data_IF_624875261638
#
_entry.id   IF_624875261638
#
_cell.length_a   1.000
_cell.length_b   1.000
_cell.length_c   1.000
_cell.angle_alpha   90.00
_cell.angle_beta   90.00
_cell.angle_gamma   90.00
#
_symmetry.space_group_name_H-M   'P 1'
#
loop_
_entity.id
_entity.type
_entity.pdbx_description
1 polymer ?
#
# COMPACT_ATOMS: atom_id res chain seq x y z
N UNK A 1 4.70 -15.87 1.64
CA UNK A 1 4.33 -15.55 0.42
C UNK A 1 4.15 -13.35 0.22
N UNK A 2 4.11 -13.34 -1.11
CA UNK A 2 4.18 -12.13 -1.45
C UNK A 2 3.08 -11.71 -2.13
N UNK A 3 1.99 -11.02 -1.89
CA UNK A 3 0.43 -10.66 -2.88
C UNK A 3 0.91 -9.23 -3.38
N UNK A 4 1.21 -9.27 -4.78
CA UNK A 4 1.42 -7.98 -5.90
C UNK A 4 0.16 -7.37 -6.65
N UNK A 5 -0.09 -6.43 -6.70
CA UNK A 5 -1.23 -5.96 -6.85
C UNK A 5 -0.89 -4.77 -7.73
N UNK A 6 -1.31 -4.32 -9.10
CA UNK A 6 -0.91 -3.54 -9.76
C UNK A 6 -2.08 -3.37 -10.90
N UNK A 7 -2.76 -2.15 -11.17
CA UNK A 7 -3.62 -1.80 -12.05
C UNK A 7 -3.75 -2.03 -13.15
N UNK A 8 -2.52 -1.91 -13.98
CA UNK A 8 -2.47 -2.03 -15.53
C UNK A 8 -1.25 -3.47 -15.46
N UNK A 9 -1.75 -4.45 -17.10
CA UNK A 9 -0.60 -5.56 -16.74
C UNK A 9 0.71 -4.30 -17.70
N UNK A 10 0.68 -3.60 -18.03
CA UNK A 10 1.77 -3.10 -18.56
C UNK A 10 2.83 -3.11 -17.54
N UNK A 11 2.48 -2.42 -16.25
CA UNK A 11 3.49 -2.30 -14.97
C UNK A 11 3.19 -3.78 -14.41
N UNK A 12 2.55 -4.76 -14.41
CA UNK A 12 3.14 -6.06 -14.12
C UNK A 12 3.95 -6.68 -14.95
N UNK A 13 4.38 -6.86 -15.98
CA UNK A 13 4.99 -7.54 -17.42
C UNK A 13 6.49 -7.33 -16.67
N UNK A 14 7.31 -6.78 -16.19
CA UNK A 14 8.86 -6.58 -15.74
C UNK A 14 8.72 -7.89 -14.45
N UNK A 15 7.76 -7.71 -13.59
CA UNK A 15 7.64 -8.98 -12.50
C UNK A 15 7.12 -10.35 -13.15
N UNK A 16 5.91 -10.54 -14.21
CA UNK A 16 5.40 -11.34 -14.61
C UNK A 16 7.04 -12.68 -15.35
N UNK A 17 7.57 -11.61 -15.72
CA UNK A 17 8.84 -11.95 -16.70
C UNK A 17 9.80 -12.62 -15.69
N UNK A 18 10.70 -12.03 -14.70
CA UNK A 18 11.19 -12.04 -14.07
C UNK A 18 11.12 -12.82 -13.37
N UNK A 19 10.12 -13.07 -12.25
CA UNK A 19 9.70 -13.60 -11.42
C UNK A 19 9.36 -14.98 -11.53
N UNK A 20 9.27 -15.27 -12.95
CA UNK A 20 9.09 -16.35 -14.04
C UNK A 20 7.26 -16.74 -13.70
N UNK A 21 6.35 -15.57 -13.53
CA UNK A 21 5.12 -15.98 -12.71
C UNK A 21 4.28 -17.03 -14.12
N UNK A 22 3.43 -17.23 -13.73
CA UNK A 22 2.27 -18.20 -14.67
C UNK A 22 0.96 -17.53 -14.27
N UNK A 23 0.44 -17.31 -15.78
CA UNK A 23 -1.36 -17.15 -15.60
C UNK A 23 -1.69 -18.52 -14.56
N UNK A 24 -3.06 -17.70 -13.87
CA UNK A 24 -3.82 -18.56 -13.39
C UNK A 24 -5.34 -18.49 -13.27
N UNK A 25 -6.08 -19.17 -14.27
CA UNK A 25 -7.19 -19.14 -13.91
C UNK A 25 -8.24 -18.24 -12.94
N UNK A 26 -9.05 -16.96 -12.97
CA UNK A 26 -9.69 -16.56 -12.05
C UNK A 26 -10.58 -15.31 -12.46
N UNK A 27 -11.29 -14.96 -11.53
CA UNK A 27 -12.09 -13.51 -11.77
C UNK A 27 -11.27 -12.01 -12.15
N UNK A 28 -9.84 -12.84 -11.93
CA UNK A 28 -8.58 -11.11 -12.07
C UNK A 28 -7.65 -11.45 -12.67
N UNK A 29 -6.93 -11.22 -13.60
CA UNK A 29 -5.60 -11.56 -14.09
C UNK A 29 -4.68 -12.02 -13.36
N UNK A 30 -4.52 -13.28 -12.86
CA UNK A 30 -3.38 -13.71 -11.64
C UNK A 30 -2.24 -14.75 -12.19
N UNK A 31 -1.20 -13.88 -12.05
CA UNK A 31 -0.17 -14.49 -12.31
C UNK A 31 0.41 -14.98 -11.10
N UNK A 32 1.26 -16.45 -10.56
CA UNK A 32 1.87 -16.67 -9.53
C UNK A 32 2.79 -18.09 -9.86
N UNK A 33 3.94 -17.85 -8.60
CA UNK A 33 4.51 -19.25 -8.64
C UNK A 33 4.67 -19.32 -7.10
N UNK A 34 5.43 -20.43 -6.66
CA UNK A 34 5.19 -20.41 -4.89
C UNK A 34 5.55 -19.79 -4.06
N UNK A 35 6.46 -18.48 -4.32
CA UNK A 35 6.49 -17.51 -3.04
C UNK A 35 6.18 -16.13 -3.71
N UNK A 36 5.34 -15.76 -5.02
CA UNK A 36 5.08 -14.31 -5.29
C UNK A 36 2.88 -14.57 -5.51
N UNK A 37 2.47 -14.06 -5.45
CA UNK A 37 0.54 -14.09 -6.36
C UNK A 37 0.61 -12.35 -6.65
N UNK A 38 0.59 -12.46 -8.34
CA UNK A 38 0.63 -10.77 -9.12
C UNK A 38 -0.78 -11.27 -9.50
N UNK A 39 -1.48 -9.97 -8.90
CA UNK A 39 -2.78 -9.37 -9.64
C UNK A 39 -3.03 -8.84 -10.56
N UNK A 40 -3.65 -8.00 -11.57
CA UNK A 40 -3.79 -6.86 -11.89
C UNK A 40 -5.03 -6.71 -11.75
N UNK A 41 -5.49 -5.81 -10.70
CA UNK A 41 -6.17 -5.34 -10.82
C UNK A 41 -7.82 -4.86 -11.09
N UNK A 42 -6.90 -4.18 -12.40
CA UNK A 42 -8.10 -3.11 -13.65
C UNK A 42 -7.99 -1.57 -12.59
N UNK A 43 -8.42 -0.62 -12.90
CA UNK A 43 -8.57 0.89 -12.78
C UNK A 43 -9.60 1.03 -11.73
N UNK A 44 -9.60 1.90 -10.77
CA UNK A 44 -10.46 2.33 -9.68
C UNK A 44 -10.24 1.88 -8.67
N UNK A 45 -10.52 2.61 -7.41
CA UNK A 45 -10.66 1.96 -5.94
C UNK A 45 -11.20 1.04 -5.48
N UNK A 46 -12.45 0.56 -6.85
CA UNK A 46 -13.52 -0.77 -6.10
C UNK A 46 -12.97 -1.72 -6.73
N UNK A 47 -12.51 -1.74 -8.21
CA UNK A 47 -11.87 -2.92 -8.45
C UNK A 47 -10.81 -3.72 -7.90
N UNK A 48 -9.90 -2.55 -7.26
CA UNK A 48 -8.73 -2.83 -6.81
C UNK A 48 -9.34 -3.34 -5.23
N UNK A 49 -10.09 -3.08 -4.84
CA UNK A 49 -11.06 -4.01 -3.41
C UNK A 49 -11.42 -4.60 -3.45
N UNK A 50 -12.23 -5.25 -4.35
CA UNK A 50 -12.45 -6.67 -5.14
C UNK A 50 -11.49 -7.52 -5.32
N UNK A 51 -10.43 -6.94 -6.44
CA UNK A 51 -9.34 -8.34 -6.53
C UNK A 51 -8.50 -8.22 -4.48
N UNK A 52 -7.88 -7.10 -4.41
CA UNK A 52 -7.76 -7.68 -3.05
C UNK A 52 -8.34 -8.39 -2.17
N UNK A 53 -9.57 -8.39 -1.70
CA UNK A 53 -10.80 -8.87 -0.88
C UNK A 53 -10.43 -10.90 -1.74
N UNK A 54 -10.94 -10.91 -2.86
CA UNK A 54 -11.21 -11.82 -3.28
C UNK A 54 -9.85 -12.48 -3.00
N UNK A 55 -8.51 -12.25 -3.44
CA UNK A 55 -7.76 -13.01 -3.17
C UNK A 55 -6.82 -13.35 -2.11
N UNK A 56 -6.76 -12.47 -1.10
CA UNK A 56 -6.84 -12.21 0.49
C UNK A 56 -7.25 -13.50 1.15
N UNK A 57 -8.56 -13.29 0.61
CA UNK A 57 -9.88 -14.45 1.67
C UNK A 57 -9.59 -15.62 0.92
N UNK A 58 -8.64 -16.14 -0.12
CA UNK A 58 -8.42 -17.48 -0.65
C UNK A 58 -7.67 -17.90 -0.25
N UNK A 59 -6.26 -16.99 0.08
CA UNK A 59 -5.06 -17.16 0.48
C UNK A 59 -5.05 -17.17 2.15
N UNK A 60 -5.62 -16.64 3.11
CA UNK A 60 -5.52 -16.26 4.27
C UNK A 60 -3.76 -15.98 4.77
N UNK A 61 -3.85 -14.76 4.42
CA UNK A 61 -2.13 -14.25 5.12
C UNK A 61 -1.78 -14.62 6.19
N UNK A 62 -0.65 -15.17 6.45
CA UNK A 62 0.06 -15.22 7.87
C UNK A 62 0.58 -14.07 8.41
N UNK A 63 1.35 -14.03 9.15
CA UNK A 63 2.49 -12.74 9.53
C UNK A 63 3.58 -12.70 8.72
N UNK A 64 3.98 -13.75 8.05
CA UNK A 64 4.88 -13.17 7.13
C UNK A 64 4.92 -13.38 5.70
N UNK A 65 3.69 -12.76 5.54
CA UNK A 65 3.22 -12.86 4.34
C UNK A 65 2.95 -10.92 3.97
N UNK A 66 3.07 -10.75 2.98
CA UNK A 66 3.23 -9.21 2.72
C UNK A 66 2.30 -8.91 1.27
N UNK A 67 2.10 -7.81 1.53
CA UNK A 67 1.00 -6.94 0.39
C UNK A 67 2.12 -6.16 -0.17
N UNK A 68 2.34 -5.91 -1.29
CA UNK A 68 2.68 -4.81 -2.58
C UNK A 68 1.73 -4.13 -3.66
N UNK A 69 1.83 -3.05 -3.42
CA UNK A 69 0.34 -1.88 -4.25
C UNK A 69 1.96 -1.67 -4.73
N UNK A 70 2.08 -1.94 -6.87
CA UNK A 70 3.32 -1.74 -7.20
C UNK A 70 2.19 -0.71 -8.63
N UNK A 71 2.73 0.74 -8.73
CA UNK A 71 2.09 1.39 -10.30
C UNK A 71 2.59 2.60 -10.38
N UNK A 72 2.10 3.11 -11.24
CA UNK A 72 2.30 4.51 -11.41
C UNK A 72 1.50 5.12 -10.40
N UNK A 73 1.69 7.05 -10.59
CA UNK A 73 0.71 7.93 -10.01
C UNK A 73 0.94 8.87 -10.66
N UNK A 74 0.63 10.29 -11.04
CA UNK A 74 0.95 11.63 -11.20
C UNK A 74 1.33 12.68 -9.92
N UNK A 75 2.27 12.96 -10.29
CA UNK A 75 2.99 13.90 -9.04
C UNK A 75 2.01 15.22 -9.07
N UNK A 76 1.98 16.20 -7.75
CA UNK A 76 0.97 16.73 -7.37
C UNK A 76 1.87 18.00 -7.12
N UNK A 77 2.87 17.83 -5.81
CA UNK A 77 3.79 18.61 -5.53
C UNK A 77 4.85 18.01 -5.09
N UNK A 78 5.86 18.70 -5.13
CA UNK A 78 7.50 18.36 -4.93
C UNK A 78 7.83 16.98 -5.15
N UNK A 79 6.93 16.28 -6.10
CA UNK A 79 7.46 14.91 -6.63
C UNK A 79 7.90 14.89 -7.56
N UNK A 80 8.85 14.83 -8.09
CA UNK A 80 9.98 14.28 -9.24
C UNK A 80 9.83 13.13 -10.28
N UNK A 81 9.53 14.13 -11.54
CA UNK A 81 9.11 12.56 -12.50
C UNK A 81 10.50 11.97 -12.28
N UNK A 82 9.62 10.39 -13.05
CA UNK A 82 10.23 9.32 -13.06
C UNK A 82 11.02 8.60 -11.63
N UNK A 83 10.43 9.29 -10.33
CA UNK A 83 11.20 8.92 -9.25
C UNK A 83 10.16 7.82 -8.39
N UNK A 84 10.30 6.93 -8.26
CA UNK A 84 9.76 5.73 -7.30
C UNK A 84 9.84 6.27 -6.03
N UNK A 85 9.01 6.59 -5.18
CA UNK A 85 8.22 7.05 -4.25
C UNK A 85 7.55 5.70 -3.29
N UNK A 86 7.49 5.68 -1.51
CA UNK A 86 7.56 4.65 -0.73
C UNK A 86 6.45 5.85 0.01
N UNK A 87 5.06 5.15 0.04
CA UNK A 87 4.12 6.18 0.33
C UNK A 87 3.81 5.62 1.79
N UNK A 88 3.78 6.52 2.38
CA UNK A 88 3.48 6.69 4.57
C UNK A 88 1.79 6.84 4.70
N UNK A 89 1.15 7.25 3.34
CA UNK A 89 -0.14 7.83 3.80
C UNK A 89 -0.91 7.68 2.51
N UNK A 90 -2.36 6.91 2.88
CA UNK A 90 -3.00 6.94 1.52
C UNK A 90 -4.14 7.98 1.95
N UNK A 91 -4.80 8.35 1.24
CA UNK A 91 -5.92 9.50 1.73
C UNK A 91 -7.07 8.82 0.45
N UNK A 92 -8.15 8.77 0.77
CA UNK A 92 -9.08 8.62 -0.08
C UNK A 92 -10.12 9.57 -0.47
N UNK A 93 -9.80 10.32 -1.60
CA UNK A 93 -10.63 11.51 -1.91
C UNK A 93 -12.30 11.48 -1.35
N UNK A 94 -12.76 10.89 -1.93
CA UNK A 94 -14.17 10.65 -1.14
C UNK A 94 -14.78 10.68 -0.35
N UNK A 95 -13.95 9.88 0.75
CA UNK A 95 -14.56 9.95 1.80
C UNK A 95 -13.88 10.55 3.32
N UNK A 96 -12.53 11.24 2.53
CA UNK A 96 -11.41 11.94 3.25
C UNK A 96 -11.17 11.06 4.48
N UNK A 97 -10.74 9.81 4.22
CA UNK A 97 -10.28 8.72 5.14
C UNK A 97 -8.83 8.47 5.06
N UNK A 98 -8.25 8.05 6.04
CA UNK A 98 -6.85 8.28 6.00
C UNK A 98 -6.16 6.21 6.07
N UNK A 99 -5.36 6.16 5.23
CA UNK A 99 -4.67 4.82 5.96
C UNK A 99 -3.31 4.91 5.84
N UNK A 100 -2.29 4.42 6.85
CA UNK A 100 -1.15 4.23 7.57
C UNK A 100 -0.05 2.91 7.01
N UNK A 101 0.15 2.77 5.69
CA UNK A 101 0.78 1.78 5.53
C UNK A 101 2.34 2.10 6.34
N UNK A 102 2.82 0.86 6.20
CA UNK A 102 3.88 0.94 7.26
C UNK A 102 4.91 1.40 7.02
N UNK A 103 6.01 1.96 8.29
CA UNK A 103 7.27 2.45 7.51
C UNK A 103 8.71 2.10 8.93
N UNK A 104 8.19 0.61 9.58
CA UNK A 104 8.90 0.20 10.90
C UNK A 104 10.63 0.30 9.95
N UNK A 105 10.57 0.25 8.47
CA UNK A 105 11.93 -0.15 7.98
C UNK A 105 11.86 1.44 7.17
N UNK A 106 13.23 2.21 7.57
CA UNK A 106 13.73 3.62 6.43
C UNK A 106 14.22 3.01 5.40
N UNK A 107 13.81 2.47 3.90
CA UNK A 107 14.43 2.37 2.80
C UNK A 107 15.52 3.63 2.42
N UNK A 108 16.12 3.70 1.18
CA UNK A 108 16.49 4.78 0.54
C UNK A 108 15.56 5.36 -0.42
N UNK A 109 14.13 4.45 -0.22
CA UNK A 109 13.69 4.99 -1.06
C UNK A 109 12.88 6.28 -0.59
N UNK A 110 12.58 7.74 -1.34
CA UNK A 110 11.79 8.75 -0.55
C UNK A 110 10.60 7.95 -0.40
N UNK A 111 10.22 8.46 0.44
CA UNK A 111 8.69 9.19 1.08
C UNK A 111 8.04 9.98 0.18
N UNK A 112 6.45 9.35 0.12
CA UNK A 112 5.29 10.29 -0.10
C UNK A 112 3.92 10.33 0.63
N UNK A 113 3.14 10.92 0.69
CA UNK A 113 1.53 10.74 0.59
C UNK A 113 1.18 10.56 -0.41
N UNK A 114 0.21 9.39 -0.82
CA UNK A 114 -0.85 9.41 -1.71
C UNK A 114 -2.51 9.77 -1.51
N UNK A 115 -2.69 10.28 -2.54
CA UNK A 115 -4.35 10.50 -2.85
C UNK A 115 -5.04 9.94 -3.60
N UNK A 116 -6.03 9.20 -3.64
CA UNK A 116 -6.50 8.28 -4.17
C UNK A 116 -7.97 8.75 -5.07
N UNK A 117 -8.49 8.59 -5.85
CA UNK A 117 -9.52 9.62 -6.71
C UNK A 117 -10.07 8.34 -7.60
N UNK A 118 -11.71 8.23 -7.99
CA UNK A 118 -12.10 7.48 -8.82
C UNK A 118 -12.24 7.75 -10.33
N UNK A 119 -11.75 9.20 -10.61
CA UNK A 119 -11.33 9.41 -11.96
C UNK A 119 -9.45 9.85 -11.62
N UNK A 120 -9.08 9.83 -13.28
CA UNK A 120 -7.72 10.23 -13.15
C UNK A 120 -7.38 11.55 -13.10
N UNK A 121 -6.62 12.30 -12.52
CA UNK A 121 -5.81 13.66 -12.14
C UNK A 121 -5.59 14.45 -13.83
N UNK A 122 -6.17 15.32 -14.03
CA UNK A 122 -5.66 16.26 -14.80
C UNK A 122 -5.26 17.63 -14.76
N UNK A 123 -4.90 17.98 -13.77
CA UNK A 123 -4.05 18.65 -13.57
C UNK A 123 -4.69 19.86 -13.44
N UNK A 124 -5.77 20.34 -13.51
CA UNK A 124 -6.80 21.43 -13.59
C UNK A 124 -6.40 22.24 -11.99
N UNK A 125 -6.68 23.61 -12.16
CA UNK A 125 -7.13 24.56 -11.10
C UNK A 125 -8.57 23.38 -10.03
N UNK A 126 -9.30 23.51 -11.02
CA UNK A 126 -10.73 22.96 -10.59
C UNK A 126 -11.20 22.03 -9.94
N UNK A 127 -9.73 20.58 -10.26
CA UNK A 127 -9.86 19.42 -9.90
C UNK A 127 -10.31 19.24 -7.84
N UNK A 128 -10.96 18.39 -7.88
CA UNK A 128 -11.25 18.06 -6.27
C UNK A 128 -9.98 18.21 -5.84
N UNK A 129 -9.00 17.75 -6.04
CA UNK A 129 -6.97 17.58 -5.39
C UNK A 129 -7.04 18.57 -4.55
N UNK A 130 -7.05 19.52 -5.57
CA UNK A 130 -6.49 20.80 -5.40
C UNK A 130 -6.97 21.67 -3.80
N UNK A 131 -8.82 21.45 -4.48
CA UNK A 131 -9.42 21.90 -2.96
C UNK A 131 -8.91 20.57 -1.58
N UNK A 132 -9.03 19.64 -1.50
CA UNK A 132 -8.31 18.79 -0.48
C UNK A 132 -6.80 19.06 -0.08
N UNK A 133 -6.25 19.79 -0.64
CA UNK A 133 -4.76 19.82 -0.34
C UNK A 133 -4.91 21.23 0.48
N UNK A 134 -5.54 22.78 -0.22
CA UNK A 134 -5.76 23.92 -0.18
C UNK A 134 -6.43 23.64 1.33
N UNK A 135 -7.75 23.13 1.47
CA UNK A 135 -8.53 23.30 2.71
C UNK A 135 -8.43 22.24 3.97
N UNK A 136 -7.51 21.28 3.81
CA UNK A 136 -7.20 20.29 4.70
C UNK A 136 -5.96 21.66 5.85
N UNK A 137 -6.77 21.32 6.76
CA UNK A 137 -5.71 21.20 8.03
C UNK A 137 -4.78 20.66 7.84
N UNK A 138 -4.22 19.65 7.11
CA UNK A 138 -3.02 18.81 7.07
C UNK A 138 -2.20 20.12 6.99
N UNK A 139 -0.92 20.31 7.57
CA UNK A 139 0.27 21.00 7.55
C UNK A 139 0.35 20.07 6.16
N UNK A 140 0.62 21.41 5.20
CA UNK A 140 1.27 20.63 3.58
C UNK A 140 2.59 20.93 4.15
N UNK A 141 3.44 20.00 4.87
CA UNK A 141 4.85 20.66 5.63
C UNK A 141 5.24 20.56 3.65
N UNK A 142 5.27 21.77 3.46
CA UNK A 142 6.00 22.28 2.52
C UNK A 142 6.95 22.03 1.64
N UNK A 143 7.63 20.88 2.00
CA UNK A 143 8.74 19.78 1.32
C UNK A 143 8.44 18.32 1.12
N UNK A 144 6.97 17.92 1.56
CA UNK A 144 6.47 16.64 1.10
C UNK A 144 5.90 16.43 -0.15
N UNK A 145 6.56 15.33 -0.35
CA UNK A 145 5.92 14.78 -2.47
C UNK A 145 4.50 14.32 -1.95
N UNK A 146 3.63 15.07 -2.50
CA UNK A 146 2.01 14.04 -2.92
C UNK A 146 1.57 13.93 -4.45
N UNK A 147 1.37 12.56 -3.98
CA UNK A 147 1.20 11.80 -5.66
C UNK A 147 -0.69 11.25 -5.33
N UNK A 148 -0.93 11.68 -6.64
CA UNK A 148 -2.38 10.59 -7.23
C UNK A 148 -2.46 9.12 -7.73
N UNK A 149 -3.01 8.45 -7.63
CA UNK A 149 -3.76 7.07 -8.31
C UNK A 149 -5.15 7.19 -8.25
N UNK A 150 -5.74 5.97 -8.76
CA UNK A 150 -6.74 5.86 -8.65
C UNK A 150 -7.13 4.42 -7.97
N UNK A 151 -6.23 3.88 -7.00
CA UNK A 151 -6.42 2.30 -6.41
C UNK A 151 -5.57 2.26 -5.43
N UNK A 152 -4.88 3.19 -4.31
CA UNK A 152 -4.01 2.77 -3.20
C UNK A 152 -5.18 3.08 -2.73
N UNK A 153 -6.21 3.70 -2.23
CA UNK A 153 -7.22 3.74 -1.13
C UNK A 153 -7.93 2.02 -1.32
N UNK A 154 -8.52 1.75 -2.37
CA UNK A 154 -9.23 0.42 -2.26
C UNK A 154 -8.24 -0.27 -1.95
N UNK A 155 -6.99 -0.34 -2.10
CA UNK A 155 -6.07 -1.83 -1.73
C UNK A 155 -5.73 -1.72 -0.40
N UNK A 156 -5.37 -0.42 -0.25
CA UNK A 156 -4.87 -0.35 1.45
C UNK A 156 -6.46 -0.60 2.50
N UNK A 157 -7.54 0.31 1.63
CA UNK A 157 -8.68 -0.56 3.06
C UNK A 157 -8.72 -1.86 2.99
N UNK A 158 -9.22 -2.49 1.43
CA UNK A 158 -8.98 -4.19 1.55
C UNK A 158 -8.28 -4.93 2.66
N UNK A 159 -6.66 -4.87 2.12
CA UNK A 159 -5.43 -5.19 2.85
C UNK A 159 -5.58 -4.79 4.38
N UNK A 160 -6.10 -3.76 4.63
CA UNK A 160 -6.67 -3.41 6.53
C UNK A 160 -7.06 -4.61 6.94
N UNK A 161 -7.97 -5.80 6.51
CA UNK A 161 -8.85 -6.72 6.97
C UNK A 161 -8.36 -7.71 7.02
N UNK A 162 -7.22 -7.75 6.48
CA UNK A 162 -6.36 -9.26 6.17
C UNK A 162 -4.89 -9.06 7.16
N UNK A 163 -4.11 -8.23 6.56
CA UNK A 163 -3.15 -7.69 6.93
C UNK A 163 -2.95 -6.77 8.45
N UNK A 164 -1.73 -6.83 9.06
CA UNK A 164 -0.90 -5.88 9.88
C UNK A 164 -0.47 -4.76 8.65
N UNK A 165 -0.43 -3.35 9.39
CA UNK A 165 0.04 -2.31 8.67
C UNK A 165 1.43 -2.91 8.33
N UNK A 166 1.91 -2.70 9.22
CA UNK A 166 4.05 -3.57 8.75
C UNK A 166 3.95 -4.05 7.75
N UNK A 167 2.53 -5.17 7.58
CA UNK A 167 2.41 -5.97 6.17
C UNK A 167 2.42 -5.30 4.90
N UNK A 168 2.27 -4.05 4.75
CA UNK A 168 1.48 -3.50 3.93
C UNK A 168 2.39 -2.41 3.09
N UNK A 169 2.97 -2.39 1.89
CA UNK A 169 4.15 -1.55 1.16
C UNK A 169 3.19 -0.91 -0.37
N UNK A 170 3.32 -0.02 -0.02
CA UNK A 170 2.95 1.04 -1.51
C UNK A 170 4.40 1.31 -2.32
N UNK A 171 4.69 1.17 -3.49
CA UNK A 171 5.86 2.08 -4.04
C UNK A 171 4.76 2.20 -5.34
N UNK A 172 5.05 3.87 -5.87
CA UNK A 172 4.72 4.39 -6.85
C UNK A 172 5.43 5.14 -7.95
N UNK A 173 5.72 4.86 -9.29
CA UNK A 173 6.62 6.21 -9.77
C UNK A 173 5.86 7.23 -10.26
N UNK A 174 6.54 8.43 -9.94
CA UNK A 174 5.80 9.52 -11.14
C UNK A 174 5.65 9.59 -12.34
N UNK A 175 4.82 9.26 -13.26
CA UNK A 175 4.62 9.20 -14.31
C UNK A 175 4.22 10.43 -15.36
N UNK A 176 3.63 11.88 -14.87
CA UNK A 176 3.12 12.83 -14.79
C UNK A 176 2.62 13.63 -13.83
N UNK A 177 2.29 14.86 -14.50
CA UNK A 177 2.10 15.98 -13.32
C UNK A 177 0.27 16.25 -13.81
N UNK A 178 -0.33 15.37 -14.33
CA UNK A 178 -1.89 15.50 -14.89
C UNK A 178 -1.58 15.09 -16.41
N UNK A 179 -0.85 15.02 -17.36
CA UNK A 179 -0.58 15.03 -18.64
C UNK A 179 -0.78 13.31 -19.09
N UNK A 180 -0.88 13.09 -20.41
CA UNK A 180 -1.23 11.90 -21.24
C UNK A 180 0.31 11.12 -20.83
N UNK A 181 0.51 9.75 -20.50
CA UNK A 181 1.35 9.06 -21.05
C UNK A 181 1.16 8.27 -22.13
N UNK A 182 2.41 7.80 -22.34
CA UNK A 182 2.49 7.12 -23.73
C UNK A 182 2.56 5.25 -22.55
N UNK A 183 2.52 4.34 -24.23
CA UNK A 183 2.66 3.32 -23.19
C UNK A 183 4.17 2.64 -22.89
N UNK A 184 5.05 3.58 -23.92
CA UNK A 184 6.26 3.31 -23.74
C UNK A 184 7.33 3.65 -22.58
N UNK A 185 6.22 4.95 -21.99
CA UNK A 185 6.73 5.59 -20.76
C UNK A 185 6.23 4.45 -19.43
N UNK A 186 5.09 4.38 -19.47
CA UNK A 186 4.42 3.02 -18.44
C UNK A 186 5.30 1.55 -18.14
N UNK A 187 5.88 0.83 -19.51
CA UNK A 187 7.01 0.21 -19.47
C UNK A 187 8.24 0.06 -18.73
N UNK A 188 8.30 1.56 -18.89
CA UNK A 188 10.07 2.52 -18.70
C UNK A 188 10.10 2.25 -17.14
N UNK A 189 8.73 3.11 -16.90
CA UNK A 189 8.37 3.36 -14.93
C UNK A 189 8.30 1.72 -14.51
N UNK A 190 7.69 0.84 -15.29
CA UNK A 190 7.32 -0.24 -14.53
C UNK A 190 8.52 -1.29 -14.39
N UNK A 191 9.73 -0.92 -15.56
CA UNK A 191 11.28 -1.62 -14.87
C UNK A 191 11.84 -0.81 -13.93
N UNK A 192 11.43 0.42 -13.70
CA UNK A 192 11.40 1.34 -11.98
C UNK A 192 11.41 0.78 -10.95
N UNK A 193 9.88 0.72 -11.51
CA UNK A 193 9.25 -0.08 -9.71
C UNK A 193 9.76 -1.39 -9.57
N UNK A 194 10.27 -2.26 -10.52
CA UNK A 194 10.75 -3.77 -10.22
C UNK A 194 12.12 -3.70 -9.16
N UNK A 195 12.56 -2.64 -9.82
CA UNK A 195 14.16 -2.22 -9.57
C UNK A 195 14.23 -1.53 -7.93
N UNK A 196 12.95 -0.84 -8.03
CA UNK A 196 12.62 -1.18 -6.44
C UNK A 196 11.66 -1.53 -5.62
N UNK A 197 11.37 -2.64 -6.15
CA UNK A 197 10.88 -3.98 -5.65
C UNK A 197 11.82 -5.06 -4.82
N UNK A 198 12.80 -4.94 -5.98
CA UNK A 198 14.30 -5.82 -5.60
C UNK A 198 14.68 -4.84 -3.88
N UNK A 199 14.95 -4.01 -4.23
CA UNK A 199 15.80 -3.05 -2.69
C UNK A 199 14.71 -3.35 -1.75
N UNK A 200 13.35 -3.39 -2.05
CA UNK A 200 12.92 -3.69 -0.43
C UNK A 200 12.54 -5.03 -0.19
N UNK A 201 12.46 -6.28 -0.89
CA UNK A 201 12.85 -7.57 -0.57
C UNK A 201 13.35 -7.48 0.77
N UNK A 202 14.64 -7.31 1.06
CA UNK A 202 15.57 -7.47 2.20
C UNK A 202 15.15 -6.75 3.07
N UNK A 203 14.67 -5.66 3.02
CA UNK A 203 13.85 -4.76 4.72
C UNK A 203 12.50 -5.61 4.71
N UNK A 204 11.63 -6.17 4.05
CA UNK A 204 10.37 -6.96 4.60
C UNK A 204 11.20 -8.05 4.90
N UNK A 205 11.80 -9.22 4.52
CA UNK A 205 12.57 -10.28 4.80
C UNK A 205 13.12 -10.29 6.16
N UNK A 206 13.47 -8.82 6.41
CA UNK A 206 14.44 -8.50 7.95
C UNK A 206 13.03 -8.71 8.94
N UNK A 207 11.99 -7.86 8.48
CA UNK A 207 11.31 -7.70 9.69
C UNK A 207 10.85 -8.74 10.33
N UNK A 208 10.36 -10.38 9.05
CA UNK A 208 10.26 -11.57 9.96
C UNK A 208 11.42 -12.27 10.78
N UNK A 209 12.23 -11.77 10.72
CA UNK A 209 13.32 -12.56 11.19
C UNK A 209 13.52 -12.00 13.18
N UNK A 210 12.74 -11.02 13.22
CA UNK A 210 12.46 -10.73 14.43
C UNK A 210 11.69 -11.84 15.71
N UNK A 211 13.02 -12.83 16.06
CA UNK A 211 12.43 -13.99 16.94
C UNK A 211 11.75 -13.52 17.81
N UNK A 212 10.70 -14.41 18.25
CA UNK A 212 10.29 -14.46 19.35
C UNK A 212 9.49 -13.02 20.35
N UNK A 213 8.81 -12.52 19.12
CA UNK A 213 7.87 -11.43 19.74
C UNK A 213 6.87 -11.71 20.94
N UNK A 214 6.38 -12.41 22.31
CA UNK A 214 5.16 -12.66 22.80
C UNK A 214 4.11 -11.92 22.09
N UNK A 215 3.28 -13.11 21.44
CA UNK A 215 1.78 -12.87 21.50
C UNK A 215 1.45 -12.14 22.83
N UNK A 216 1.04 -10.34 22.72
CA UNK A 216 0.38 -9.81 23.40
C UNK A 216 -1.06 -9.69 23.52
N UNK A 217 -1.36 -10.93 24.88
CA UNK A 217 -2.87 -11.36 24.91
C UNK A 217 -3.54 -9.70 25.12
N UNK A 218 -4.04 -9.71 24.38
CA UNK A 218 -4.96 -8.10 24.86
C UNK A 218 -6.67 -8.98 25.26
N UNK A 219 -6.61 -9.92 26.06
CA UNK A 219 -7.88 -10.43 26.45
C UNK A 219 -8.25 -9.73 27.16
N UNK A 220 -7.15 -9.17 28.42
CA UNK A 220 -8.27 -8.43 29.53
C UNK A 220 -8.63 -7.07 29.04
N UNK A 221 -7.53 -5.86 28.18
CA UNK A 221 -8.41 -5.05 27.59
C UNK A 221 -8.83 -4.92 27.10
N UNK A 222 -9.28 -6.30 25.88
CA UNK A 222 -10.48 -6.18 25.16
C UNK A 222 -11.56 -6.38 25.90
N UNK A 223 -11.22 -7.50 27.16
CA UNK A 223 -12.68 -7.13 28.14
C UNK A 223 -13.26 -6.21 29.04
N UNK A 224 -12.07 -5.36 28.93
CA UNK A 224 -12.44 -4.06 29.69
C UNK A 224 -13.02 -3.10 28.77
N UNK A 225 -12.84 -2.95 27.37
CA UNK A 225 -13.26 -2.27 26.62
C UNK A 225 -14.70 -2.76 26.08
N UNK A 226 -15.42 -3.69 26.32
CA UNK A 226 -16.46 -4.82 26.02
C UNK A 226 -15.95 -4.25 24.34
N UNK A 227 -15.16 -5.32 23.84
CA UNK A 227 -14.58 -5.19 22.49
C UNK A 227 -15.04 -6.21 21.83
N UNK A 228 -15.61 -6.11 20.49
CA UNK A 228 -16.25 -6.93 19.43
C UNK A 228 -15.25 -7.15 18.90
N UNK A 229 -15.19 -8.77 18.41
CA UNK A 229 -14.60 -9.55 17.60
C UNK A 229 -13.76 -8.85 16.48
N UNK A 230 -14.60 -7.94 15.68
CA UNK A 230 -13.24 -6.79 15.02
C UNK A 230 -12.58 -5.45 15.65
N UNK A 231 -12.87 -5.36 16.42
CA UNK A 231 -12.41 -4.60 17.61
C UNK A 231 -11.33 -5.35 18.31
N UNK A 232 -11.36 -6.62 18.79
CA UNK A 232 -10.10 -7.34 19.19
C UNK A 232 -9.22 -7.73 18.52
N UNK A 233 -9.70 -8.00 17.31
CA UNK A 233 -8.76 -7.90 16.28
C UNK A 233 -7.98 -7.11 15.98
N UNK A 234 -8.22 -5.62 15.77
CA UNK A 234 -7.42 -4.65 15.52
C UNK A 234 -6.64 -4.29 16.76
N UNK A 235 -7.15 -4.63 17.90
CA UNK A 235 -6.50 -4.26 19.00
C UNK A 235 -4.99 -5.57 18.93
N UNK A 236 -5.39 -6.59 18.99
CA UNK A 236 -4.40 -7.33 18.47
C UNK A 236 -3.70 -6.70 17.70
N UNK A 237 -3.42 -6.91 16.03
CA UNK A 237 -2.39 -6.23 15.29
C UNK A 237 -1.94 -4.84 15.63
N UNK A 238 -2.96 -3.81 16.46
CA UNK A 238 -2.05 -2.40 17.04
C UNK A 238 -1.27 -2.65 18.25
N UNK A 239 -0.63 -3.53 18.88
CA UNK A 239 -0.43 -4.49 19.91
C UNK A 239 0.61 -5.18 19.37
N UNK A 240 0.65 -5.73 18.75
CA UNK A 240 2.21 -6.48 17.60
C UNK A 240 2.86 -5.30 16.65
N UNK A 241 2.06 -4.22 16.41
CA UNK A 241 2.96 -3.36 16.12
C UNK A 241 3.84 -2.52 16.66
N UNK A 242 3.10 -2.31 18.05
CA UNK A 242 3.72 -1.53 18.93
C UNK A 242 4.87 -1.92 19.26
N UNK A 243 4.96 -3.27 19.86
CA UNK A 243 5.89 -4.33 19.98
C UNK A 243 7.21 -4.44 18.50
N UNK A 244 7.20 -4.86 17.42
CA UNK A 244 7.56 -4.79 16.54
C UNK A 244 8.65 -3.08 16.48
N UNK A 245 7.83 -2.02 16.32
CA UNK A 245 8.31 -0.47 16.87
C UNK A 245 8.97 -0.22 17.53
N UNK A 246 9.27 -1.11 18.90
CA UNK A 246 9.74 -1.05 20.22
C UNK A 246 9.16 0.00 21.09
N UNK A 247 7.58 0.22 20.35
CA UNK A 247 6.98 0.67 21.88
C UNK A 247 6.69 0.57 23.02
N UNK A 248 6.69 0.66 24.07
CA UNK A 248 6.08 -0.32 25.22
C UNK A 248 4.39 0.13 24.74
N UNK A 249 4.10 -1.38 24.41
CA UNK A 249 2.53 -1.32 24.54
C UNK A 249 1.59 -0.67 25.69
N UNK A 250 2.48 -0.95 27.07
CA UNK A 250 1.81 -0.82 28.36
C UNK A 250 1.17 0.84 28.45
N UNK A 251 2.69 1.49 27.93
CA UNK A 251 2.41 3.10 28.20
C UNK A 251 1.67 3.74 27.27
N UNK A 252 0.78 2.68 26.28
CA UNK A 252 0.09 2.95 25.74
C UNK A 252 -1.67 2.83 25.81
N UNK A 253 -1.65 1.86 26.50
CA UNK A 253 -2.65 0.88 27.41
C UNK A 253 -2.91 2.10 28.44
N UNK A 254 -2.29 2.99 29.53
CA UNK A 254 -2.39 3.17 31.01
C UNK A 254 -2.37 4.81 30.14
N UNK A 255 -2.34 5.23 29.06
CA UNK A 255 -2.41 6.92 29.22
C UNK A 255 -3.79 7.68 28.25
#
# INVERSE_FOLDING_TARGET
MIFLFTALRAEAMPFIRNLNLKMEEGPFSIYRNPDTILTVTGTGPLSAAAAVSSVLSIHSPGEEDFLMNIGIAAGISTASLHTVYRIHKVTDLSSGKDYYPDLLITPSTPEASLITGAKRYAGEPTDPVFRTVSDSKLPVLSDEAILYDMEGSGIAMAASHFLAPHQIRILKAVSDEGNPITKEDVSALAELLYQAYLEELPCMKAQCVKEDVPAVSCDSLAEDLHASLTMRRSLSQLLYYCELAGIDSHSVIDS
#
